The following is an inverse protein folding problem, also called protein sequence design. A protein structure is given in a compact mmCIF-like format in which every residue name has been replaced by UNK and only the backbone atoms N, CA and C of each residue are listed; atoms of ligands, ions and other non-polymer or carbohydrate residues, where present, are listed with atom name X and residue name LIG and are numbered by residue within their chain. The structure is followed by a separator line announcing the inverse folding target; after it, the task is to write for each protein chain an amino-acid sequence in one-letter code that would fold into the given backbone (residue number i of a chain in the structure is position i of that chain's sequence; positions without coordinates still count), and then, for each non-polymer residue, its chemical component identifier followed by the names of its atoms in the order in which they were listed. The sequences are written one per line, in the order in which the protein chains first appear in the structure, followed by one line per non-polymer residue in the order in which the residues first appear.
data_IF_429794562566
#
_entry.id   IF_429794562566
#
_cell.length_a   1.000
_cell.length_b   1.000
_cell.length_c   1.000
_cell.angle_alpha   90.00
_cell.angle_beta   90.00
_cell.angle_gamma   90.00
#
_symmetry.space_group_name_H-M   'P 1'
#
loop_
_entity.id
_entity.type
_entity.pdbx_description
1 polymer ?
#
# COMPACT_ATOMS: atom_id res chain seq x y z
N UNK A 1 -16.90 6.47 -9.71
CA UNK A 1 -16.35 4.95 -8.77
C UNK A 1 -15.63 5.89 -7.83
N UNK A 2 -14.41 6.23 -8.55
CA UNK A 2 -13.54 6.98 -7.90
C UNK A 2 -13.92 7.79 -6.59
N UNK A 3 -15.48 8.09 -6.29
CA UNK A 3 -15.95 9.20 -5.30
C UNK A 3 -16.57 7.86 -4.06
N UNK A 4 -17.31 6.68 -4.68
CA UNK A 4 -17.69 5.66 -3.86
C UNK A 4 -16.51 5.36 -2.97
N UNK A 5 -15.86 4.72 -3.94
CA UNK A 5 -14.06 4.43 -3.38
C UNK A 5 -13.65 5.26 -1.85
N UNK A 6 -13.80 6.47 -2.16
CA UNK A 6 -13.50 7.41 -1.13
C UNK A 6 -14.54 7.73 -0.19
N UNK A 7 -15.71 7.02 0.10
CA UNK A 7 -16.72 6.79 1.30
C UNK A 7 -16.40 6.47 2.83
N UNK A 8 -16.25 6.81 3.81
CA UNK A 8 -15.17 6.11 4.74
C UNK A 8 -15.66 4.83 5.32
N UNK A 9 -16.84 4.32 5.33
CA UNK A 9 -17.31 2.86 5.04
C UNK A 9 -16.72 1.90 4.38
N UNK A 10 -17.40 2.18 3.29
CA UNK A 10 -16.40 1.35 1.77
C UNK A 10 -14.73 1.80 2.13
N UNK A 11 -14.24 2.48 1.85
CA UNK A 11 -13.08 2.73 2.43
C UNK A 11 -12.45 1.79 3.87
N UNK A 12 -13.09 1.44 4.66
CA UNK A 12 -12.81 0.80 5.48
C UNK A 12 -13.09 -0.86 5.37
N UNK A 13 -14.57 -0.89 4.80
CA UNK A 13 -14.93 -2.22 4.36
C UNK A 13 -13.58 -3.03 3.55
N UNK A 14 -13.06 -2.21 3.05
CA UNK A 14 -11.96 -2.87 1.81
C UNK A 14 -10.58 -3.13 2.76
N UNK A 15 -10.47 -1.84 3.91
CA UNK A 15 -8.94 -2.01 4.85
C UNK A 15 -9.71 -3.33 5.75
N UNK A 16 -10.64 -3.39 6.35
CA UNK A 16 -11.09 -4.63 6.82
C UNK A 16 -11.09 -6.44 6.30
N UNK A 17 -11.67 -6.22 4.91
CA UNK A 17 -11.50 -7.18 4.18
C UNK A 17 -10.05 -7.61 3.46
N UNK A 18 -9.40 -6.57 2.74
CA UNK A 18 -7.88 -7.03 2.48
C UNK A 18 -6.83 -6.89 3.23
N UNK A 19 -6.94 -6.31 4.36
CA UNK A 19 -6.17 -6.05 5.18
C UNK A 19 -4.63 -4.88 4.77
N UNK A 20 -5.25 -4.22 4.38
CA UNK A 20 -4.47 -2.73 3.19
C UNK A 20 -5.07 -1.52 3.98
N UNK A 21 -3.61 -0.73 4.67
CA UNK A 21 -3.95 0.50 4.71
C UNK A 21 -4.70 1.30 3.55
N UNK A 22 -5.46 2.59 4.27
CA UNK A 22 -6.01 3.01 3.00
C UNK A 22 -5.87 4.33 3.45
N UNK A 23 -6.30 5.42 2.50
CA UNK A 23 -5.78 6.94 2.38
C UNK A 23 -6.23 7.71 3.67
N UNK A 24 -8.05 7.50 3.44
CA UNK A 24 -8.73 7.97 3.70
C UNK A 24 -9.51 8.24 5.43
N UNK A 25 -8.62 9.61 6.28
CA UNK A 25 -8.19 9.57 7.32
C UNK A 25 -9.41 9.21 8.16
N UNK A 26 -10.90 9.81 7.52
CA UNK A 26 -12.17 9.75 8.18
C UNK A 26 -13.12 8.45 8.31
N UNK A 27 -12.04 7.39 7.54
CA UNK A 27 -12.88 5.84 7.74
C UNK A 27 -12.36 5.13 9.14
N UNK A 28 -11.19 5.50 9.35
CA UNK A 28 -10.52 5.32 10.96
C UNK A 28 -11.57 4.76 11.61
N UNK A 29 -12.94 5.15 12.58
CA UNK A 29 -13.64 4.71 13.13
C UNK A 29 -14.76 3.23 12.78
N UNK A 30 -14.53 3.19 11.61
CA UNK A 30 -15.25 1.71 10.66
C UNK A 30 -14.43 0.69 10.42
N UNK A 31 -12.85 0.83 10.90
CA UNK A 31 -11.76 -0.06 10.14
C UNK A 31 -11.73 -0.92 12.14
N UNK A 32 -11.82 -2.51 12.05
CA UNK A 32 -11.70 -3.21 13.12
C UNK A 32 -10.48 -2.54 14.14
N UNK A 33 -10.20 -2.70 15.21
CA UNK A 33 -9.71 -1.93 16.34
C UNK A 33 -8.54 -2.72 16.47
N UNK A 34 -8.61 -3.87 16.28
CA UNK A 34 -6.86 -4.68 16.00
C UNK A 34 -6.10 -4.76 14.75
N UNK A 35 -6.55 -3.99 13.82
CA UNK A 35 -5.97 -3.28 12.42
C UNK A 35 -5.36 -2.37 12.68
N UNK A 36 -6.15 -1.43 13.31
CA UNK A 36 -5.55 -0.03 13.34
C UNK A 36 -4.40 0.15 14.56
N UNK A 37 -4.58 -1.08 15.29
CA UNK A 37 -3.21 -1.29 16.02
C UNK A 37 -2.15 -1.97 15.95
N UNK A 38 -2.35 -2.67 14.27
CA UNK A 38 -1.36 -2.69 13.44
C UNK A 38 -0.05 -2.24 12.96
N UNK A 39 1.12 -2.45 13.26
CA UNK A 39 2.19 -1.31 12.75
C UNK A 39 2.67 -2.32 12.13
N UNK A 40 2.48 -2.88 11.95
CA UNK A 40 2.52 -3.77 10.22
C UNK A 40 1.91 -3.12 9.16
N UNK A 41 0.55 -2.81 9.55
CA UNK A 41 -0.49 -2.41 8.58
C UNK A 41 -0.92 -0.51 8.46
N UNK A 42 -0.32 0.30 9.70
CA UNK A 42 -0.40 1.35 10.45
C UNK A 42 1.06 1.70 10.86
N UNK A 43 2.52 1.53 10.08
CA UNK A 43 3.61 1.60 10.50
C UNK A 43 3.81 3.52 11.35
N UNK A 44 4.45 3.41 12.61
CA UNK A 44 5.03 4.06 13.25
C UNK A 44 5.99 5.11 12.49
N UNK A 45 6.02 6.46 12.93
CA UNK A 45 6.67 7.11 12.22
C UNK A 45 8.72 7.01 11.75
N UNK A 46 9.26 6.62 12.79
CA UNK A 46 10.43 5.81 13.10
C UNK A 46 10.31 4.59 11.97
N UNK A 47 9.55 4.15 11.85
CA UNK A 47 9.47 2.74 11.12
C UNK A 47 9.23 3.72 9.15
N UNK A 48 8.53 4.85 9.00
CA UNK A 48 8.19 5.38 7.67
C UNK A 48 9.23 6.16 7.73
N UNK A 49 9.85 6.71 8.39
CA UNK A 49 11.60 7.00 7.75
C UNK A 49 12.60 6.23 7.08
N UNK A 50 11.81 5.10 6.97
CA UNK A 50 13.10 3.91 6.83
C UNK A 50 12.80 3.46 5.34
N UNK A 51 11.51 3.92 4.93
CA UNK A 51 10.97 3.22 3.88
C UNK A 51 10.97 4.14 2.37
N UNK A 52 10.71 4.49 1.34
CA UNK A 52 11.61 4.90 0.42
C UNK A 52 9.82 4.37 -0.77
N UNK A 53 9.74 4.98 -1.77
CA UNK A 53 8.76 5.27 -2.80
C UNK A 53 9.64 4.87 -3.67
N UNK A 54 9.60 4.28 -4.84
CA UNK A 54 9.81 4.30 -5.91
C UNK A 54 10.05 4.90 -7.16
N UNK A 55 10.96 5.81 -7.20
CA UNK A 55 10.58 6.64 -8.18
C UNK A 55 10.60 6.55 -9.83
N UNK A 56 10.16 7.04 -10.90
CA UNK A 56 9.98 6.66 -11.58
C UNK A 56 11.64 6.60 -12.64
N UNK A 57 11.73 5.49 -13.30
CA UNK A 57 13.04 5.47 -13.67
C UNK A 57 12.75 5.45 -15.31
N UNK A 58 13.73 5.53 -16.37
CA UNK A 58 14.22 5.93 -17.58
C UNK A 58 13.28 4.45 -18.56
N UNK A 59 13.15 4.78 -19.65
CA UNK A 59 12.59 3.93 -20.48
C UNK A 59 13.90 2.73 -20.26
N UNK A 60 15.42 2.80 -21.13
CA UNK A 60 16.37 2.07 -21.26
C UNK A 60 16.19 1.22 -19.74
N UNK A 61 16.30 1.90 -18.59
CA UNK A 61 16.09 1.41 -17.12
C UNK A 61 15.56 0.06 -16.99
N UNK A 62 14.10 0.68 -17.21
CA UNK A 62 13.12 -0.31 -17.19
C UNK A 62 13.20 -1.30 -18.30
N UNK A 63 14.02 -1.20 -19.70
CA UNK A 63 14.24 -2.60 -20.37
C UNK A 63 15.29 -3.19 -19.68
N UNK A 64 16.32 -2.53 -19.21
CA UNK A 64 17.69 -3.33 -18.77
C UNK A 64 16.84 -4.09 -17.85
N UNK A 65 16.03 -3.32 -16.79
CA UNK A 65 15.54 -4.10 -15.37
C UNK A 65 14.54 -5.70 -16.16
N UNK A 66 13.61 -5.16 -16.67
CA UNK A 66 12.95 -6.16 -17.52
C UNK A 66 14.13 -7.70 -18.06
N UNK A 67 14.94 -6.94 -18.76
CA UNK A 67 15.72 -8.11 -19.25
C UNK A 67 16.77 -9.27 -18.29
N UNK A 68 16.91 -8.14 -17.03
CA UNK A 68 17.64 -9.25 -16.09
C UNK A 68 17.03 -10.12 -15.28
N UNK A 69 15.62 -9.69 -15.25
CA UNK A 69 14.50 -10.59 -14.46
C UNK A 69 14.03 -11.26 -15.36
N UNK A 70 14.18 -11.48 -16.80
CA UNK A 70 13.34 -12.64 -17.27
C UNK A 70 15.10 -13.87 -17.05
N UNK A 71 16.31 -13.59 -16.82
CA UNK A 71 16.97 -14.28 -16.66
C UNK A 71 17.09 -15.04 -14.79
N UNK A 72 16.38 -14.52 -14.15
CA UNK A 72 16.54 -15.24 -12.78
C UNK A 72 15.88 -16.70 -12.91
N UNK A 73 15.86 -17.42 -12.32
CA UNK A 73 15.44 -18.88 -11.98
C UNK A 73 13.88 -18.60 -11.62
N UNK A 74 12.57 -19.10 -12.60
CA UNK A 74 11.64 -19.23 -11.50
C UNK A 74 11.42 -20.31 -10.76
N UNK A 75 10.80 -19.60 -9.63
CA UNK A 75 11.00 -20.58 -8.50
C UNK A 75 9.59 -22.23 -8.79
#
# INVERSE_FOLDING_TARGET
LIDFMLRPDIAAANTNFLRYANPVLTSAPYIEPALLKNKGLYPPPATLEKVSATAPISPDAEKLLRAVWEKLPKQ
#
